data_IF_350520218409
#
_entry.id   IF_350520218409
#
_cell.length_a   1.000
_cell.length_b   1.000
_cell.length_c   1.000
_cell.angle_alpha   90.00
_cell.angle_beta   90.00
_cell.angle_gamma   90.00
#
_symmetry.space_group_name_H-M   'P 1'
#
loop_
_entity.id
_entity.type
_entity.pdbx_description
1 polymer ?
#
# COMPACT_ATOMS: atom_id res chain seq x y z
N UNK A 1 26.32 4.64 -6.97
CA UNK A 1 26.32 3.37 -7.15
C UNK A 1 26.11 2.82 -5.78
N UNK A 2 27.27 3.22 -4.60
CA UNK A 2 26.64 2.11 -3.19
C UNK A 2 25.61 2.26 -2.49
N UNK A 3 24.80 3.39 -2.68
CA UNK A 3 23.54 3.76 -2.34
C UNK A 3 22.37 3.35 -2.75
N UNK A 4 22.42 2.89 -4.35
CA UNK A 4 21.31 2.19 -5.07
C UNK A 4 21.37 0.91 -4.73
N UNK A 5 22.61 0.33 -4.35
CA UNK A 5 22.89 -0.97 -3.98
C UNK A 5 22.36 -1.37 -2.52
N UNK A 6 22.51 -0.70 -1.77
CA UNK A 6 22.43 -0.60 -0.71
C UNK A 6 20.66 -0.67 -0.54
N UNK A 7 20.15 0.31 -1.25
CA UNK A 7 18.60 0.21 -1.05
C UNK A 7 18.09 -0.72 -1.96
N UNK A 8 18.67 -1.51 -2.60
CA UNK A 8 18.17 -2.63 -3.42
C UNK A 8 18.24 -3.98 -2.69
N UNK A 9 19.50 -4.07 -1.66
CA UNK A 9 19.25 -4.86 -0.97
C UNK A 9 18.76 -4.83 -0.23
N UNK A 10 18.67 -3.50 0.98
CA UNK A 10 17.30 -3.27 1.85
C UNK A 10 16.38 -3.98 1.12
N UNK A 11 15.52 -3.47 0.06
CA UNK A 11 14.29 -3.57 -0.27
C UNK A 11 14.43 -5.50 -0.35
N UNK A 12 15.04 -6.05 -1.30
CA UNK A 12 15.03 -7.61 -0.84
C UNK A 12 15.07 -8.00 0.19
N UNK A 13 16.16 -7.48 1.17
CA UNK A 13 15.76 -8.11 2.48
C UNK A 13 14.54 -7.93 3.47
N UNK A 14 14.31 -6.52 3.45
CA UNK A 14 13.06 -6.43 3.89
C UNK A 14 11.90 -7.24 3.50
N UNK A 15 11.94 -7.12 1.93
CA UNK A 15 10.86 -7.98 1.30
C UNK A 15 10.32 -9.42 1.49
N UNK A 16 11.47 -10.39 2.11
CA UNK A 16 12.20 -11.50 2.31
C UNK A 16 11.88 -11.19 3.68
N UNK A 17 12.06 -10.96 4.92
CA UNK A 17 12.09 -10.49 6.22
C UNK A 17 9.65 -10.44 6.36
N UNK A 18 9.25 -9.57 5.28
CA UNK A 18 8.03 -9.46 5.50
C UNK A 18 7.14 -10.39 4.95
N UNK A 19 7.64 -11.31 3.93
CA UNK A 19 6.80 -12.97 3.37
C UNK A 19 6.26 -13.11 4.58
N UNK A 20 6.53 -14.12 5.76
CA UNK A 20 6.21 -14.70 6.72
C UNK A 20 4.82 -13.59 7.37
N UNK A 21 5.33 -12.67 7.76
CA UNK A 21 4.57 -11.47 8.53
C UNK A 21 3.21 -11.65 7.34
N UNK A 22 3.34 -11.44 6.28
CA UNK A 22 2.36 -11.18 5.13
C UNK A 22 0.31 -11.65 5.68
N UNK A 23 1.04 -12.88 6.28
CA UNK A 23 -0.77 -13.74 6.36
C UNK A 23 -0.94 -12.95 7.72
N UNK A 24 -0.10 -12.32 8.60
CA UNK A 24 -0.58 -12.12 9.99
C UNK A 24 -1.17 -10.36 9.73
N UNK A 25 -0.24 -9.82 9.24
CA UNK A 25 -0.83 -8.42 8.40
C UNK A 25 -2.23 -8.52 7.75
N UNK A 26 -2.00 -9.10 7.05
CA UNK A 26 -3.27 -9.52 5.95
C UNK A 26 -4.75 -9.80 7.03
N UNK A 27 -4.05 -10.87 7.93
CA UNK A 27 -5.40 -10.90 9.35
C UNK A 27 -5.81 -9.76 9.79
N UNK A 28 -4.89 -8.86 10.43
CA UNK A 28 -4.62 -7.38 11.04
C UNK A 28 -5.72 -6.38 10.64
N UNK A 29 -5.47 -6.46 9.07
CA UNK A 29 -6.28 -5.70 8.27
C UNK A 29 -7.37 -5.62 8.29
N UNK A 30 -7.69 -7.02 8.23
CA UNK A 30 -8.92 -7.57 7.40
C UNK A 30 -9.77 -7.50 8.60
N UNK A 31 -9.21 -7.45 9.95
CA UNK A 31 -9.95 -7.44 11.23
C UNK A 31 -10.46 -5.79 11.37
N UNK A 32 -9.32 -5.20 11.36
CA UNK A 32 -9.47 -3.58 11.56
C UNK A 32 -10.62 -3.17 10.18
N UNK A 33 -10.49 -3.52 9.50
CA UNK A 33 -11.85 -3.24 8.25
C UNK A 33 -12.97 -3.86 8.61
N UNK A 34 -12.99 -5.40 9.20
CA UNK A 34 -14.23 -5.38 9.32
C UNK A 34 -14.77 -4.88 10.61
N UNK A 35 -13.60 -4.35 11.61
CA UNK A 35 -14.27 -3.31 12.87
C UNK A 35 -15.02 -2.35 12.48
N UNK A 36 -14.15 -1.62 11.42
CA UNK A 36 -14.76 -0.55 11.27
C UNK A 36 -16.04 -0.42 9.92
N UNK A 37 -16.32 -1.61 9.42
CA UNK A 37 -17.19 -2.14 8.72
C UNK A 37 -18.23 -2.70 9.24
N UNK A 38 -18.11 -2.78 10.39
CA UNK A 38 -19.49 -3.81 11.02
C UNK A 38 -20.91 -3.22 10.92
N UNK A 39 -21.18 -2.18 11.22
CA UNK A 39 -22.34 -1.24 11.39
C UNK A 39 -22.96 -1.72 9.49
N UNK A 40 -22.16 -2.20 8.37
CA UNK A 40 -22.63 -1.70 7.04
C UNK A 40 -22.61 -3.03 6.33
N UNK A 41 -21.56 -4.15 6.94
CA UNK A 41 -21.29 -5.42 6.69
C UNK A 41 -20.87 -6.39 7.87
N UNK A 42 -21.97 -6.52 8.34
CA UNK A 42 -22.11 -7.46 9.60
C UNK A 42 -21.86 -9.09 9.60
N UNK A 43 -21.84 -9.39 8.33
CA UNK A 43 -20.90 -11.20 7.54
C UNK A 43 -20.06 -11.70 7.23
N UNK A 44 -18.86 -12.44 7.81
CA UNK A 44 -17.61 -12.42 7.40
C UNK A 44 -17.54 -12.98 5.64
N UNK A 45 -18.88 -13.37 5.55
CA UNK A 45 -19.05 -13.89 3.91
C UNK A 45 -19.64 -12.31 3.33
N UNK A 46 -19.77 -11.31 3.37
CA UNK A 46 -19.96 -10.39 2.46
C UNK A 46 -18.60 -9.40 2.22
N UNK A 47 -17.68 -9.74 3.40
CA UNK A 47 -16.61 -9.20 3.39
C UNK A 47 -15.47 -10.08 2.28
N UNK A 48 -15.51 -11.53 2.48
CA UNK A 48 -15.23 -12.47 1.19
C UNK A 48 -15.05 -12.35 0.01
N UNK A 49 -16.68 -11.00 -0.17
CA UNK A 49 -17.10 -11.17 -1.80
C UNK A 49 -16.54 -9.70 -1.98
N UNK A 50 -16.28 -9.08 -1.10
CA UNK A 50 -15.38 -7.87 -1.46
C UNK A 50 -14.50 -7.67 -3.22
N UNK A 51 -14.46 -7.41 -4.23
CA UNK A 51 -13.16 -7.78 -5.29
C UNK A 51 -11.80 -6.73 -4.56
N UNK A 52 -11.76 -6.45 -3.92
CA UNK A 52 -10.31 -5.38 -3.37
C UNK A 52 -9.88 -5.48 -2.02
N UNK A 53 -8.57 -5.44 -2.08
CA UNK A 53 -7.98 -5.92 -0.59
C UNK A 53 -6.81 -5.21 -1.05
N UNK A 54 -6.76 -4.45 0.32
CA UNK A 54 -5.46 -3.14 0.21
C UNK A 54 -4.35 -3.95 1.01
N UNK A 55 -4.51 -4.83 2.10
CA UNK A 55 -3.45 -5.33 2.48
C UNK A 55 -2.43 -5.60 1.79
N UNK A 56 -2.25 -6.27 0.56
CA UNK A 56 -1.10 -6.77 -0.06
C UNK A 56 -0.65 -5.05 -0.73
N UNK A 57 -1.42 -4.40 -0.79
CA UNK A 57 -0.95 -3.04 -1.54
C UNK A 57 -0.12 -2.04 -0.22
N UNK A 58 -0.44 -2.15 0.67
CA UNK A 58 -0.17 -1.60 1.97
C UNK A 58 1.24 -2.54 2.32
N UNK A 59 1.77 -3.82 1.88
CA UNK A 59 2.78 -4.56 2.16
C UNK A 59 3.41 -3.80 1.48
N UNK A 60 3.26 -3.71 -0.24
CA UNK A 60 4.44 -3.21 -1.41
C UNK A 60 4.79 -1.81 -0.51
N UNK A 61 4.07 -0.24 -0.50
CA UNK A 61 4.27 0.52 0.25
C UNK A 61 5.37 0.55 1.43
N UNK A 62 4.92 -0.47 2.24
CA UNK A 62 5.75 -0.59 3.32
C UNK A 62 6.99 -0.81 3.37
N UNK A 63 7.25 -2.14 2.30
CA UNK A 63 8.56 -2.19 1.81
C UNK A 63 9.38 -1.01 1.24
N UNK A 64 8.65 -0.48 0.28
CA UNK A 64 9.56 0.37 -0.41
C UNK A 64 9.79 1.16 0.46
N UNK A 65 8.94 1.51 1.65
CA UNK A 65 9.20 2.98 2.46
C UNK A 65 9.81 2.52 3.70
N UNK A 66 10.53 1.26 3.82
CA UNK A 66 11.47 1.37 5.03
C UNK A 66 12.58 0.79 4.15
N UNK A 67 12.70 0.32 2.84
CA UNK A 67 13.84 0.13 2.37
C UNK A 67 14.79 1.24 1.79
N UNK A 68 14.01 3.02 2.26
CA UNK A 68 14.61 3.84 1.93
C UNK A 68 16.04 4.26 2.14
N UNK A 69 17.39 4.38 2.00
CA UNK A 69 18.56 4.77 2.79
C UNK A 69 18.47 6.09 3.65
N UNK A 70 18.61 6.19 4.73
CA UNK A 70 18.65 7.87 5.34
C UNK A 70 17.67 8.68 5.80
N UNK A 71 16.46 8.24 5.05
CA UNK A 71 14.41 8.57 5.92
C UNK A 71 15.15 8.72 7.18
N UNK A 72 14.55 9.46 7.60
CA UNK A 72 14.88 9.84 9.57
C UNK A 72 13.57 8.80 10.09
N UNK A 73 13.68 8.50 10.90
CA UNK A 73 12.60 7.26 11.71
C UNK A 73 10.92 7.82 11.93
N UNK A 74 11.13 9.55 12.21
CA UNK A 74 9.98 10.10 12.11
C UNK A 74 9.29 10.01 11.05
N UNK A 75 9.77 10.23 10.17
CA UNK A 75 9.33 10.24 8.27
C UNK A 75 8.71 9.34 8.45
N UNK A 76 9.15 8.07 8.69
CA UNK A 76 9.19 6.83 8.28
C UNK A 76 7.98 6.43 8.99
N UNK A 77 7.63 6.66 10.31
CA UNK A 77 6.23 6.73 11.43
C UNK A 77 5.36 6.98 10.70
N UNK A 78 5.49 8.59 10.51
CA UNK A 78 4.47 9.28 9.83
C UNK A 78 4.28 9.00 8.02
N UNK A 79 4.82 8.08 7.18
CA UNK A 79 4.68 7.87 5.99
C UNK A 79 3.59 6.36 6.35
N UNK A 80 4.77 5.80 7.44
CA UNK A 80 3.17 4.50 7.66
C UNK A 80 2.45 4.97 8.21
N UNK A 81 1.60 5.54 9.49
CA UNK A 81 0.11 5.95 9.67
C UNK A 81 -0.41 6.44 8.18
N UNK A 82 0.29 7.13 7.37
CA UNK A 82 -0.41 7.51 6.51
C UNK A 82 -0.73 6.82 4.96
N UNK A 83 0.23 5.86 5.04
CA UNK A 83 -0.17 4.50 3.69
C UNK A 83 -1.04 3.94 4.70
N UNK A 84 -0.93 3.44 5.80
CA UNK A 84 -2.50 2.54 6.68
C UNK A 84 -3.65 2.88 6.45
N UNK A 85 -3.97 4.35 6.69
CA UNK A 85 -4.91 5.27 7.15
C UNK A 85 -5.45 5.56 5.66
N UNK A 86 -4.81 5.66 4.59
CA UNK A 86 -5.28 5.71 3.28
C UNK A 86 -5.75 4.76 2.56
N UNK A 87 -4.41 3.50 2.64
CA UNK A 87 -5.11 1.96 2.43
C UNK A 87 -7.05 1.70 3.21
N UNK A 88 -6.66 1.79 4.26
CA UNK A 88 -7.84 1.35 5.38
C UNK A 88 -8.98 2.01 4.61
N UNK A 89 -8.99 3.51 4.73
CA UNK A 89 -10.02 4.81 4.26
C UNK A 89 -10.40 4.00 2.45
N UNK A 90 -9.02 3.98 1.45
CA UNK A 90 -9.58 3.30 0.14
C UNK A 90 -10.68 1.85 0.30
N UNK A 91 -10.24 1.20 1.33
CA UNK A 91 -10.65 -0.29 1.21
C UNK A 91 -12.20 0.27 1.86
N UNK A 92 -12.33 0.97 2.95
CA UNK A 92 -13.48 1.63 3.19
C UNK A 92 -14.20 2.17 2.48
N UNK A 93 -13.96 3.12 1.27
CA UNK A 93 -14.89 3.65 0.72
C UNK A 93 -15.38 2.41 -0.39
N UNK A 94 -14.27 1.84 -0.94
CA UNK A 94 -14.78 1.05 -2.21
C UNK A 94 -16.20 -0.18 -1.35
N UNK A 95 -15.82 -0.41 -0.32
CA UNK A 95 -16.62 -1.49 0.68
C UNK A 95 -18.35 -0.29 0.63
N UNK A 96 -17.68 0.67 1.02
CA UNK A 96 -19.17 1.80 1.13
C UNK A 96 -19.85 1.68 -0.54
N UNK A 97 -19.05 1.79 -1.34
CA UNK A 97 -19.23 2.02 -3.15
C UNK A 97 -19.82 0.93 -3.72
N UNK A 98 -19.48 -0.38 -3.04
CA UNK A 98 -20.20 -1.96 -3.12
C UNK A 98 -21.63 -2.52 -2.98
N UNK A 99 -21.65 -2.18 -1.07
CA UNK A 99 -22.57 -2.29 -0.76
C UNK A 99 -24.09 -2.39 -1.45
N UNK A 100 -24.21 -1.89 -2.17
CA UNK A 100 -25.32 -1.82 -2.76
C UNK A 100 -25.30 -2.68 -4.01
N UNK A 101 -24.46 -2.88 -4.52
CA UNK A 101 -24.11 -4.17 -5.28
C UNK A 101 -23.92 -5.21 -5.37
N UNK A 102 -23.40 -5.96 -3.82
CA UNK A 102 -23.74 -7.18 -3.38
C UNK A 102 -24.76 -7.79 -3.18
N UNK A 103 -26.19 -7.17 -3.40
CA UNK A 103 -27.04 -7.61 -3.72
C UNK A 103 -28.11 -7.68 -4.73
N UNK A 104 -26.92 -7.60 -5.59
CA UNK A 104 -27.08 -7.75 -7.35
C UNK A 104 -26.42 -8.52 -8.17
N UNK A 105 -27.34 -9.78 -8.58
CA UNK A 105 -26.70 -10.87 -9.17
C UNK A 105 -25.85 -11.13 -10.60
N UNK A 106 -26.05 -9.67 -10.68
CA UNK A 106 -24.82 -9.51 -12.16
C UNK A 106 -24.67 -7.95 -11.65
N UNK A 107 -23.44 -7.52 -11.77
CA UNK A 107 -22.71 -6.33 -12.10
C UNK A 107 -22.70 -5.41 -13.27
N UNK A 108 -23.12 -3.99 -12.99
CA UNK A 108 -23.18 -3.35 -14.16
C UNK A 108 -22.06 -3.39 -14.99
N UNK A 109 -21.64 -2.75 -16.54
CA UNK A 109 -20.38 -2.42 -16.99
C UNK A 109 -19.34 -1.81 -16.37
N UNK A 110 -20.42 -0.35 -15.51
CA UNK A 110 -20.20 0.73 -15.44
C UNK A 110 -19.08 0.29 -13.66
N UNK A 111 -19.88 -0.97 -12.92
CA UNK A 111 -18.96 -1.28 -11.97
C UNK A 111 -17.92 -1.81 -11.85
N UNK A 112 -18.20 -2.93 -13.00
CA UNK A 112 -16.74 -3.80 -13.28
C UNK A 112 -15.66 -2.24 -13.89
N UNK A 113 -15.73 -1.46 -14.60
CA UNK A 113 -14.97 -0.29 -15.22
C UNK A 113 -14.18 0.51 -14.17
N UNK A 114 -15.41 0.92 -12.73
CA UNK A 114 -14.83 1.43 -11.69
C UNK A 114 -13.71 0.63 -10.42
N UNK A 115 -14.85 -0.49 -10.91
CA UNK A 115 -13.05 -1.77 -9.83
C UNK A 115 -12.05 -1.56 -10.44
N UNK A 116 -12.54 -2.48 -11.61
CA UNK A 116 -10.54 -2.24 -12.93
C UNK A 116 -10.05 -0.95 -12.45
N UNK A 117 -10.67 0.23 -12.39
CA UNK A 117 -10.06 1.42 -12.35
C UNK A 117 -9.45 1.59 -10.79
N UNK A 118 -10.46 1.36 -9.83
CA UNK A 118 -9.77 1.55 -9.14
C UNK A 118 -8.56 -0.11 -8.76
N UNK A 119 -8.89 -0.79 -9.26
CA UNK A 119 -7.60 -2.16 -8.90
C UNK A 119 -6.65 -1.56 -9.64
N UNK A 120 -6.21 -0.48 -10.75
CA UNK A 120 -5.29 -0.14 -11.63
C UNK A 120 -4.82 1.02 -10.21
N UNK A 121 -5.40 2.06 -9.77
CA UNK A 121 -4.95 2.94 -9.68
C UNK A 121 -4.31 2.66 -7.69
N UNK A 122 -5.38 2.07 -7.10
CA UNK A 122 -4.71 1.89 -6.03
C UNK A 122 -3.93 0.36 -5.79
N UNK A 123 -4.34 -0.08 -6.51
CA UNK A 123 -3.44 -1.67 -6.62
C UNK A 123 -2.04 -1.30 -7.35
N UNK A 124 -1.57 -0.56 -8.06
CA UNK A 124 -0.31 -0.80 -9.09
C UNK A 124 0.36 0.68 -8.91
N UNK A 125 -1.01 2.14 -8.65
CA UNK A 125 -0.48 3.08 -8.61
C UNK A 125 0.06 3.24 -7.48
N UNK A 126 -1.11 3.82 -6.74
CA UNK A 126 -0.79 4.24 -5.12
C UNK A 126 0.13 3.93 -4.31
N UNK A 127 0.42 2.67 -3.96
CA UNK A 127 1.89 2.28 -3.44
C UNK A 127 3.02 2.87 -3.78
N UNK A 128 2.78 3.29 -5.07
CA UNK A 128 4.15 3.86 -5.63
C UNK A 128 4.26 5.22 -5.64
N UNK A 129 2.99 6.17 -6.24
CA UNK A 129 2.37 7.59 -5.74
C UNK A 129 3.30 8.12 -4.38
N UNK A 130 3.10 7.04 -3.29
CA UNK A 130 3.10 7.55 -1.61
C UNK A 130 4.61 7.51 -1.64
N UNK A 131 4.82 6.16 -1.91
CA UNK A 131 6.47 6.05 -1.64
C UNK A 131 7.29 7.41 -2.53
N UNK A 132 6.89 7.60 -3.50
CA UNK A 132 7.69 8.38 -4.57
C UNK A 132 7.02 10.25 -3.62
N UNK A 133 6.15 10.53 -3.31
CA UNK A 133 5.62 11.88 -2.47
C UNK A 133 6.46 11.76 -0.99
N UNK A 134 6.88 10.69 -0.37
CA UNK A 134 7.73 10.73 0.63
C UNK A 134 8.61 10.30 0.68
N UNK A 135 9.57 10.26 -0.40
CA UNK A 135 10.71 9.91 -0.43
C UNK A 135 11.07 10.37 -1.89
N UNK A 136 10.93 11.76 -2.02
CA UNK A 136 11.39 12.05 -3.55
C UNK A 136 12.63 13.03 -3.20
N UNK A 137 13.36 13.81 -1.63
CA UNK A 137 14.05 14.19 -1.69
C UNK A 137 15.24 13.66 -1.59
N UNK A 138 14.50 12.03 -0.95
CA UNK A 138 16.02 10.73 -0.66
C UNK A 138 16.06 10.23 -1.96
N UNK A 139 15.23 10.42 -3.22
CA UNK A 139 15.14 9.32 -4.28
C UNK A 139 16.25 10.68 -5.09
N UNK A 140 16.09 11.81 -5.11
CA UNK A 140 16.24 12.82 -5.15
C UNK A 140 17.91 12.99 -5.51
N UNK A 141 18.38 12.67 -3.85
CA UNK A 141 19.80 12.92 -3.57
C UNK A 141 20.53 11.67 -3.65
N UNK A 142 20.09 10.45 -3.76
CA UNK A 142 20.15 9.45 -4.63
C UNK A 142 20.84 9.13 -6.13
N UNK A 143 19.92 9.48 -6.91
CA UNK A 143 20.53 9.85 -8.43
C UNK A 143 21.14 11.13 -8.45
N UNK A 144 21.18 12.46 -8.23
CA UNK A 144 21.56 13.56 -8.26
C UNK A 144 23.09 13.43 -7.90
N UNK A 145 23.51 12.35 -6.73
CA UNK A 145 24.88 12.57 -6.77
C UNK A 145 25.76 10.70 -7.80
N UNK A 146 24.76 10.54 -8.17
CA UNK A 146 25.18 9.64 -9.26
C UNK A 146 25.90 10.03 -10.60
N UNK A 147 24.76 11.17 -10.96
CA UNK A 147 25.58 11.90 -11.99
C UNK A 147 26.67 12.75 -11.91
N UNK A 148 27.34 12.89 -10.86
CA UNK A 148 28.19 14.26 -10.28
C UNK A 148 29.67 13.82 -10.12
N UNK A 149 29.99 12.50 -9.94
CA UNK A 149 30.85 12.12 -9.57
C UNK A 149 31.47 12.07 -8.44
N UNK A 150 30.72 13.05 -7.30
CA UNK A 150 31.28 13.32 -6.13
C UNK A 150 31.75 12.74 -5.06
N UNK A 151 33.24 12.96 -4.24
CA UNK A 151 33.23 11.72 -3.43
C UNK A 151 33.03 12.38 -2.10
N UNK A 152 32.82 11.02 -1.51
CA UNK A 152 31.79 10.66 -0.49
C UNK A 152 32.42 11.60 0.78
N UNK A 153 31.99 12.33 1.88
CA UNK A 153 31.97 12.92 2.72
C UNK A 153 31.49 12.65 3.99
#
# INVERSE_FOLDING_TARGET
MKRLLLFLARLLGISLLFVPLLPSLHRCYKFVLAFITTATMPTGEMMEQLPYDGSNNLYTFLVLLLAIPGMEMRKRLIGIATGMALFLFGDFFMTAVWIPYLKTPRPSLANMAVSYGWLVVAHYLLPFLLWIVLSYRQIEAMCRRQVQGLPVK
#
